data_IF_178956470159
#
_entry.id   IF_178956470159
#
_cell.length_a   1.000
_cell.length_b   1.000
_cell.length_c   1.000
_cell.angle_alpha   90.00
_cell.angle_beta   90.00
_cell.angle_gamma   90.00
#
_symmetry.space_group_name_H-M   'P 1'
#
loop_
_entity.id
_entity.type
_entity.pdbx_description
1 polymer ?
#
# COMPACT_ATOMS: atom_id res chain seq x y z
N UNK A 1 -7.22 -2.55 43.52
CA UNK A 1 -6.11 -2.47 43.83
C UNK A 1 -5.44 -3.43 44.64
N UNK A 2 -5.36 -4.49 44.68
CA UNK A 2 -4.66 -5.67 45.40
C UNK A 2 -3.10 -5.86 44.78
N UNK A 3 -2.14 -5.63 45.35
CA UNK A 3 -0.91 -6.02 45.09
C UNK A 3 -0.58 -7.29 45.42
N UNK A 4 -0.20 -8.09 44.55
CA UNK A 4 -0.27 -9.80 45.09
C UNK A 4 1.20 -9.63 45.03
N UNK A 5 2.46 -9.75 45.58
CA UNK A 5 3.45 -9.95 45.73
C UNK A 5 4.26 -11.25 45.78
N UNK A 6 4.62 -11.76 44.45
CA UNK A 6 4.99 -12.95 44.16
C UNK A 6 6.67 -13.37 45.01
N UNK A 7 6.25 -14.07 46.14
CA UNK A 7 7.45 -14.99 46.40
C UNK A 7 7.35 -16.50 46.12
N UNK A 8 8.81 -16.56 45.57
CA UNK A 8 9.20 -18.07 45.38
C UNK A 8 8.51 -19.54 45.60
N UNK A 9 8.48 -20.13 44.14
CA UNK A 9 8.45 -21.62 44.04
C UNK A 9 7.41 -22.34 44.77
N UNK A 10 6.23 -22.52 44.56
CA UNK A 10 5.34 -24.08 45.25
C UNK A 10 4.77 -24.42 44.15
N UNK A 11 5.35 -25.48 43.66
CA UNK A 11 4.84 -26.41 42.92
C UNK A 11 3.39 -27.09 43.31
N UNK A 12 3.04 -26.97 44.56
CA UNK A 12 1.88 -27.08 45.07
C UNK A 12 0.70 -26.25 44.30
N UNK A 13 0.92 -24.89 44.21
CA UNK A 13 -0.32 -24.02 44.02
C UNK A 13 -0.06 -23.98 42.15
N UNK A 14 1.09 -24.70 41.86
CA UNK A 14 1.17 -24.86 40.38
C UNK A 14 0.14 -25.98 40.24
N UNK A 15 -0.11 -27.23 41.15
CA UNK A 15 -1.00 -28.00 40.60
C UNK A 15 -2.34 -28.25 41.12
N UNK A 16 -2.76 -26.95 41.98
CA UNK A 16 -4.01 -26.45 42.62
C UNK A 16 -4.29 -25.39 41.67
N UNK A 17 -3.85 -24.90 40.71
CA UNK A 17 -4.21 -24.23 39.56
C UNK A 17 -4.70 -24.41 38.65
N UNK A 18 -3.90 -25.79 38.02
CA UNK A 18 -4.30 -26.34 37.17
C UNK A 18 -5.70 -27.12 37.09
N UNK A 19 -6.21 -27.92 38.52
CA UNK A 19 -7.20 -28.38 39.10
C UNK A 19 -8.51 -27.65 38.65
N UNK A 20 -8.15 -26.45 38.64
CA UNK A 20 -9.74 -25.52 38.95
C UNK A 20 -9.70 -24.86 37.48
N UNK A 21 -10.90 -25.45 36.81
CA UNK A 21 -11.84 -24.99 35.67
C UNK A 21 -12.56 -23.85 35.47
N UNK A 22 -12.51 -22.84 37.05
CA UNK A 22 -12.71 -21.13 36.89
C UNK A 22 -11.23 -20.69 36.17
N UNK A 23 -10.24 -21.06 37.30
CA UNK A 23 -9.01 -20.48 36.74
C UNK A 23 -8.13 -20.60 35.27
N UNK A 24 -8.71 -21.75 34.28
CA UNK A 24 -8.32 -22.34 33.82
C UNK A 24 -9.38 -21.22 32.39
N UNK A 25 -10.19 -21.25 32.71
CA UNK A 25 -11.12 -20.16 31.94
C UNK A 25 -10.49 -18.26 32.41
N UNK A 26 -10.19 -18.48 33.31
CA UNK A 26 -9.62 -16.89 33.86
C UNK A 26 -8.35 -16.57 32.79
N UNK A 27 -7.36 -17.99 33.12
CA UNK A 27 -6.08 -18.17 31.77
C UNK A 27 -6.52 -17.46 30.56
N UNK A 28 -7.42 -17.83 30.24
CA UNK A 28 -7.81 -17.91 28.65
C UNK A 28 -8.24 -16.34 28.33
N UNK A 29 -8.92 -15.36 29.19
CA UNK A 29 -9.65 -14.42 28.92
C UNK A 29 -8.25 -13.04 29.92
N UNK A 30 -7.46 -13.46 30.95
CA UNK A 30 -6.43 -12.75 31.28
C UNK A 30 -5.17 -12.07 30.49
N UNK A 31 -4.54 -10.98 30.64
CA UNK A 31 -2.97 -10.96 29.57
C UNK A 31 -2.38 -10.22 30.58
N UNK A 32 -1.00 -10.07 30.77
CA UNK A 32 0.00 -9.69 31.53
C UNK A 32 0.63 -8.38 30.37
N UNK A 33 0.95 -7.37 31.44
CA UNK A 33 2.27 -6.40 30.75
C UNK A 33 2.73 -6.42 32.04
N UNK A 34 4.49 -5.98 31.54
CA UNK A 34 5.60 -5.44 32.47
C UNK A 34 5.71 -4.24 32.57
N UNK A 35 5.62 -3.22 33.44
CA UNK A 35 5.61 -2.30 33.36
C UNK A 35 6.94 -1.65 34.26
N UNK A 36 8.27 -0.89 33.80
CA UNK A 36 9.15 -0.56 34.67
C UNK A 36 8.26 0.93 35.59
N UNK A 37 8.12 1.29 36.95
CA UNK A 37 7.93 2.12 37.82
C UNK A 37 9.05 3.33 38.38
N UNK A 38 9.62 3.92 38.31
CA UNK A 38 10.77 4.01 39.08
C UNK A 38 11.78 2.97 39.01
N UNK A 39 12.12 2.42 40.01
CA UNK A 39 13.17 1.63 39.72
C UNK A 39 12.86 -0.15 40.33
N UNK A 40 11.48 -0.63 39.94
CA UNK A 40 10.73 -1.61 40.64
C UNK A 40 9.85 -1.92 39.22
N UNK A 41 9.92 -2.95 38.30
CA UNK A 41 9.70 -4.01 37.97
C UNK A 41 8.18 -4.19 37.94
N UNK A 42 6.88 -3.62 37.96
CA UNK A 42 5.35 -4.43 38.14
C UNK A 42 5.16 -5.04 37.24
N UNK A 43 4.45 -5.89 37.24
CA UNK A 43 3.13 -6.88 36.25
C UNK A 43 1.77 -6.66 36.67
N UNK A 44 1.37 -6.24 35.43
CA UNK A 44 -0.28 -5.64 35.38
C UNK A 44 -0.94 -6.72 34.52
N UNK A 45 -1.71 -7.09 35.62
CA UNK A 45 -2.56 -7.87 35.09
C UNK A 45 -4.27 -7.59 34.41
N UNK A 46 -4.91 -8.02 33.05
CA UNK A 46 -6.14 -7.07 32.51
C UNK A 46 -6.37 -8.16 31.60
N UNK A 47 -8.12 -7.73 31.18
CA UNK A 47 -8.88 -8.68 30.72
C UNK A 47 -8.32 -8.54 29.29
N UNK A 48 -8.31 -9.56 28.16
CA UNK A 48 -8.35 -9.36 27.27
C UNK A 48 -9.74 -8.46 26.50
N UNK A 49 -9.60 -7.86 25.72
CA UNK A 49 -10.80 -7.10 25.03
C UNK A 49 -11.25 -8.04 23.91
N UNK A 50 -12.63 -8.08 23.74
CA UNK A 50 -13.08 -9.11 22.80
C UNK A 50 -12.44 -8.97 21.36
N UNK A 51 -12.53 -7.15 20.99
CA UNK A 51 -11.67 -6.87 19.85
C UNK A 51 -10.53 -7.37 19.14
N UNK A 52 -9.78 -7.73 20.35
CA UNK A 52 -8.35 -8.20 20.55
C UNK A 52 -8.10 -10.10 19.41
N UNK A 53 -9.63 -10.37 19.61
CA UNK A 53 -10.03 -11.48 19.03
C UNK A 53 -9.81 -11.71 17.46
N UNK A 54 -10.27 -10.52 16.99
CA UNK A 54 -10.22 -9.85 15.47
C UNK A 54 -8.55 -10.00 14.97
N UNK A 55 -7.83 -9.87 15.83
CA UNK A 55 -6.34 -9.43 15.61
C UNK A 55 -5.79 -10.77 15.12
N UNK A 56 -5.50 -11.23 13.92
CA UNK A 56 -4.97 -12.05 13.08
C UNK A 56 -3.27 -12.23 13.11
N UNK A 57 -2.72 -12.82 13.30
CA UNK A 57 -0.90 -13.20 12.94
C UNK A 57 -0.39 -11.95 12.02
N UNK A 58 -1.11 -12.14 10.69
CA UNK A 58 -0.90 -11.21 9.65
C UNK A 58 -0.82 -9.48 10.09
N UNK A 59 -1.41 -8.88 10.96
CA UNK A 59 -1.61 -7.90 11.02
C UNK A 59 -0.32 -7.63 12.36
N UNK A 60 -0.28 -8.78 13.07
CA UNK A 60 0.97 -8.88 14.36
C UNK A 60 2.12 -8.58 13.06
N UNK A 61 2.60 -9.43 12.23
CA UNK A 61 3.82 -9.11 11.71
C UNK A 61 4.31 -8.17 10.96
N UNK A 62 2.75 -7.44 10.37
CA UNK A 62 2.84 -6.00 9.34
C UNK A 62 2.88 -4.91 10.35
N UNK A 63 2.36 -5.03 11.52
CA UNK A 63 3.03 -4.13 12.93
C UNK A 63 4.63 -3.83 13.31
N UNK A 64 4.86 -5.69 13.40
CA UNK A 64 6.17 -5.53 14.12
C UNK A 64 7.75 -5.27 12.81
N UNK A 65 7.49 -5.47 11.57
CA UNK A 65 7.91 -5.20 10.06
C UNK A 65 7.99 -3.85 10.15
N UNK A 66 7.08 -3.23 10.19
CA UNK A 66 6.58 -1.75 9.79
C UNK A 66 7.00 -0.72 10.79
N UNK A 67 7.49 -1.06 12.16
CA UNK A 67 8.66 -0.19 13.49
C UNK A 67 9.00 0.37 12.73
N UNK A 68 9.73 1.67 12.78
CA UNK A 68 11.16 2.41 12.22
C UNK A 68 12.75 1.87 13.46
N UNK A 69 13.54 0.95 13.04
CA UNK A 69 13.56 0.86 13.93
C UNK A 69 15.29 1.86 14.18
N UNK A 70 15.62 3.01 13.97
CA UNK A 70 16.36 3.93 13.96
C UNK A 70 16.97 4.12 15.37
N UNK A 71 16.16 4.23 16.35
CA UNK A 71 16.34 4.59 17.84
C UNK A 71 15.01 3.84 18.71
N UNK A 72 15.97 4.05 19.73
CA UNK A 72 14.69 3.39 20.90
C UNK A 72 13.59 4.31 20.79
N UNK A 73 13.75 5.33 21.21
CA UNK A 73 12.36 6.44 21.68
C UNK A 73 11.79 6.48 20.20
N UNK A 74 12.62 6.44 19.04
CA UNK A 74 11.61 6.35 17.98
C UNK A 74 10.98 4.84 17.42
N UNK A 75 11.66 3.41 17.90
CA UNK A 75 11.07 2.38 17.80
C UNK A 75 9.65 2.84 18.70
N UNK A 76 9.73 3.05 19.77
CA UNK A 76 8.75 2.55 21.36
C UNK A 76 7.43 3.95 20.23
N UNK A 77 7.68 5.11 20.14
CA UNK A 77 6.48 6.61 19.50
C UNK A 77 6.12 5.67 18.58
N UNK A 78 6.54 5.32 17.28
CA UNK A 78 6.35 4.74 16.29
C UNK A 78 5.20 3.29 16.23
N UNK A 79 5.48 2.36 17.15
CA UNK A 79 5.40 1.07 17.62
C UNK A 79 3.66 1.33 18.31
N UNK A 80 3.46 2.49 19.46
CA UNK A 80 2.37 3.12 19.76
C UNK A 80 1.56 3.91 19.21
N UNK A 81 2.12 4.82 17.90
CA UNK A 81 1.22 5.42 16.99
C UNK A 81 0.51 4.43 16.10
N UNK A 82 1.30 3.58 15.46
CA UNK A 82 0.80 2.06 14.84
C UNK A 82 -0.03 1.33 15.13
N UNK A 83 0.09 0.98 16.66
CA UNK A 83 -0.83 0.12 17.39
C UNK A 83 -1.77 0.97 17.59
N UNK A 84 -2.30 2.18 18.19
CA UNK A 84 -3.29 2.97 17.66
C UNK A 84 -4.39 2.90 16.36
N UNK A 85 -3.69 3.43 15.44
CA UNK A 85 -4.22 3.14 14.12
C UNK A 85 -4.42 1.55 13.67
N UNK A 86 -4.05 0.75 14.25
CA UNK A 86 -4.81 -0.62 13.95
C UNK A 86 -6.28 -0.96 14.81
N UNK A 87 -5.67 -0.83 16.31
CA UNK A 87 -6.91 -0.54 16.65
C UNK A 87 -8.13 0.21 16.62
N UNK A 88 -8.07 1.24 15.64
CA UNK A 88 -9.35 2.29 14.84
C UNK A 88 -9.76 1.70 13.94
N UNK A 89 -8.49 0.86 13.27
CA UNK A 89 -9.26 0.11 12.09
C UNK A 89 -10.34 -1.20 12.68
N UNK A 90 -10.03 -1.96 13.84
CA UNK A 90 -10.51 -3.25 14.13
C UNK A 90 -11.70 -2.79 14.15
N UNK A 91 -11.88 -1.68 15.30
CA UNK A 91 -13.27 -0.94 15.91
C UNK A 91 -14.04 -0.32 14.63
N UNK A 92 -13.50 -0.16 13.67
CA UNK A 92 -14.27 0.48 12.37
C UNK A 92 -14.77 -0.87 11.95
N UNK A 93 -14.03 -2.34 11.72
CA UNK A 93 -14.57 -3.13 11.25
C UNK A 93 -15.63 -3.88 12.14
N UNK A 94 -15.51 -3.86 13.07
CA UNK A 94 -16.73 -4.22 14.85
C UNK A 94 -17.90 -3.83 14.33
N UNK A 95 -17.64 -2.22 13.72
CA UNK A 95 -18.98 -1.84 13.74
C UNK A 95 -19.69 -1.59 12.51
N UNK A 96 -18.97 -2.08 10.98
CA UNK A 96 -19.50 -2.39 9.84
C UNK A 96 -20.56 -3.81 9.86
N UNK A 97 -19.58 -4.83 10.80
CA UNK A 97 -20.03 -5.99 10.93
C UNK A 97 -21.66 -6.00 11.93
N UNK A 98 -21.53 -5.02 12.92
CA UNK A 98 -22.62 -4.75 13.67
C UNK A 98 -24.00 -3.97 12.68
N UNK A 99 -23.27 -3.17 11.71
CA UNK A 99 -24.58 -2.41 11.33
C UNK A 99 -25.16 -3.15 9.89
N UNK A 100 -23.69 -4.68 9.37
CA UNK A 100 -24.37 -5.26 8.28
C UNK A 100 -25.39 -6.30 8.75
N UNK A 101 -24.95 -6.84 9.90
CA UNK A 101 -25.75 -7.91 10.82
C UNK A 101 -27.29 -7.08 11.00
N UNK A 102 -27.25 -5.65 11.03
CA UNK A 102 -28.52 -5.17 11.28
C UNK A 102 -29.46 -4.94 9.72
N UNK A 103 -28.77 -4.38 8.93
CA UNK A 103 -29.35 -4.50 7.77
C UNK A 103 -30.34 -5.35 7.19
N UNK A 104 -29.83 -6.60 7.41
CA UNK A 104 -29.67 -8.32 7.04
C UNK A 104 -30.39 -8.84 7.71
N UNK A 105 -31.53 -9.08 7.44
CA UNK A 105 -32.20 -10.27 8.41
C UNK A 105 -31.38 -11.75 8.89
N UNK A 106 -30.99 -12.44 9.65
CA UNK A 106 -31.03 -13.75 9.99
C UNK A 106 -31.77 -14.72 9.41
N UNK A 107 -31.26 -15.78 9.09
CA UNK A 107 -32.12 -16.44 7.93
C UNK A 107 -33.27 -17.06 8.73
N UNK A 108 -32.62 -17.30 9.75
CA UNK A 108 -33.97 -17.77 11.09
C UNK A 108 -35.30 -17.19 11.91
N UNK A 109 -35.03 -16.10 11.48
CA UNK A 109 -36.41 -15.06 11.77
C UNK A 109 -37.33 -14.60 10.47
N UNK A 110 -36.97 -15.53 9.70
CA UNK A 110 -38.46 -15.76 8.39
C UNK A 110 -39.28 -16.95 8.63
N UNK A 111 -40.75 -16.57 8.61
CA UNK A 111 -41.59 -17.35 8.81
C UNK A 111 -41.77 -18.69 8.15
N UNK A 112 -42.18 -20.15 8.75
CA UNK A 112 -41.65 -20.94 8.32
C UNK A 112 -42.29 -21.62 6.95
N UNK A 113 -42.94 -20.98 6.11
CA UNK A 113 -43.79 -20.65 4.96
C UNK A 113 -42.79 -20.58 3.71
N UNK A 114 -42.24 -19.67 3.90
CA UNK A 114 -41.44 -19.15 2.84
C UNK A 114 -40.08 -20.04 2.43
N UNK A 115 -40.22 -21.17 2.25
CA UNK A 115 -39.51 -21.88 1.79
C UNK A 115 -38.31 -21.81 0.78
N UNK A 116 -38.79 -21.51 -0.08
CA UNK A 116 -38.37 -21.02 -1.55
C UNK A 116 -37.38 -20.04 -1.26
N UNK A 117 -38.01 -18.54 -0.39
CA UNK A 117 -37.46 -17.55 -1.01
C UNK A 117 -36.41 -17.71 0.76
N UNK A 118 -36.07 -18.89 1.33
CA UNK A 118 -35.46 -18.86 2.52
C UNK A 118 -33.92 -19.58 1.48
N UNK A 119 -34.34 -20.49 1.01
CA UNK A 119 -32.82 -20.65 -0.12
C UNK A 119 -32.79 -20.24 -1.06
N UNK A 120 -33.35 -19.38 -1.38
CA UNK A 120 -32.97 -17.87 -2.51
C UNK A 120 -32.14 -16.90 -1.41
N UNK A 121 -32.77 -16.40 -0.81
CA UNK A 121 -31.53 -15.74 0.49
C UNK A 121 -31.14 -15.96 1.00
N UNK A 122 -30.73 -17.17 1.20
CA UNK A 122 -29.53 -17.82 2.25
C UNK A 122 -28.56 -18.18 0.77
N UNK A 123 -28.71 -18.36 -0.02
CA UNK A 123 -27.71 -18.25 -0.81
C UNK A 123 -26.95 -16.82 -1.44
N UNK A 124 -27.97 -16.37 -1.49
CA UNK A 124 -27.69 -14.29 -1.70
C UNK A 124 -27.16 -13.99 -0.62
N UNK A 125 -27.60 -14.38 1.03
CA UNK A 125 -27.34 -13.87 2.24
C UNK A 125 -25.60 -14.22 1.92
N UNK A 126 -25.56 -15.86 2.18
CA UNK A 126 -23.96 -16.48 2.10
C UNK A 126 -23.03 -15.88 0.80
N UNK A 127 -23.63 -15.28 -0.02
CA UNK A 127 -22.74 -15.13 -0.80
C UNK A 127 -22.75 -13.59 -1.59
N UNK A 128 -23.72 -12.54 -0.73
CA UNK A 128 -23.80 -11.15 -0.48
C UNK A 128 -22.74 -10.35 0.59
N UNK A 129 -23.06 -11.52 1.79
CA UNK A 129 -22.50 -11.17 3.21
C UNK A 129 -20.81 -11.74 3.18
N UNK A 130 -20.55 -12.79 2.13
CA UNK A 130 -18.83 -13.35 2.11
C UNK A 130 -18.72 -12.00 1.08
N UNK A 131 -19.20 -11.56 0.28
CA UNK A 131 -18.80 -10.66 -0.80
C UNK A 131 -18.61 -9.96 -0.21
N UNK A 132 -19.94 -9.19 0.66
CA UNK A 132 -19.09 -7.52 1.21
C UNK A 132 -18.76 -7.12 2.86
N UNK A 133 -18.50 -8.63 3.17
CA UNK A 133 -17.78 -8.63 4.67
C UNK A 133 -16.22 -8.87 4.30
N UNK A 134 -16.24 -9.84 3.18
CA UNK A 134 -14.95 -9.46 2.83
C UNK A 134 -14.05 -8.46 2.09
N UNK A 135 -15.19 -7.69 0.81
CA UNK A 135 -15.00 -6.68 0.35
C UNK A 135 -14.23 -5.27 1.15
N UNK A 136 -15.39 -5.32 2.10
CA UNK A 136 -15.58 -3.80 3.11
C UNK A 136 -14.66 -4.41 4.41
N UNK A 137 -14.65 -5.65 5.41
CA UNK A 137 -13.69 -6.05 6.41
C UNK A 137 -12.30 -6.17 5.97
N UNK A 138 -11.87 -6.77 4.35
CA UNK A 138 -10.72 -6.99 4.31
C UNK A 138 -9.84 -5.81 3.70
N UNK A 139 -10.98 -5.05 3.30
CA UNK A 139 -10.25 -3.27 2.42
C UNK A 139 -9.96 -2.57 4.07
N UNK A 140 -10.37 -2.44 4.81
CA UNK A 140 -10.02 -1.75 5.78
C UNK A 140 -8.86 -1.94 6.08
N UNK A 141 -8.59 -3.89 6.92
CA UNK A 141 -7.69 -3.85 7.55
C UNK A 141 -6.39 -4.55 6.45
N UNK A 142 -7.01 -4.91 5.94
CA UNK A 142 -5.40 -5.46 4.29
C UNK A 142 -5.20 -4.42 4.04
N UNK A 143 -3.90 -3.65 3.79
CA UNK A 143 -3.22 -2.64 3.12
C UNK A 143 -1.99 -3.98 2.44
N UNK A 144 -2.41 -4.20 1.18
CA UNK A 144 -1.55 -4.62 -0.31
C UNK A 144 -1.97 -6.38 -0.11
N UNK A 145 -2.00 -6.93 1.10
CA UNK A 145 -1.46 -8.85 0.91
C UNK A 145 -2.64 -9.22 0.64
N UNK A 146 -3.84 -8.91 0.11
CA UNK A 146 -5.03 -9.40 -0.71
C UNK A 146 -5.24 -9.63 -1.74
N UNK A 147 -4.14 -8.72 -2.30
CA UNK A 147 -3.93 -9.26 -3.99
C UNK A 147 -3.32 -10.60 -4.51
N UNK A 148 -2.93 -11.27 -3.74
CA UNK A 148 -2.17 -12.50 -3.69
C UNK A 148 -3.44 -14.00 -3.57
N UNK A 149 -4.69 -13.57 -3.32
CA UNK A 149 -5.50 -14.46 -2.98
C UNK A 149 -6.65 -14.45 -3.93
N UNK A 150 -7.09 -13.08 -4.44
CA UNK A 150 -8.65 -12.97 -5.49
C UNK A 150 -8.63 -12.87 -6.46
N UNK A 151 -9.09 -13.59 -7.35
CA UNK A 151 -9.53 -13.91 -8.86
C UNK A 151 -8.74 -12.26 -9.57
N UNK A 152 -9.59 -10.97 -8.77
CA UNK A 152 -8.96 -9.80 -9.97
C UNK A 152 -7.73 -9.74 -9.85
N UNK A 153 -7.00 -9.94 -9.12
CA UNK A 153 -5.54 -9.72 -9.51
C UNK A 153 -4.87 -10.28 -10.26
N UNK A 154 -5.23 -11.52 -11.03
CA UNK A 154 -4.63 -12.46 -11.64
C UNK A 154 -5.27 -11.71 -13.18
N UNK A 155 -6.57 -11.79 -13.53
CA UNK A 155 -6.87 -10.51 -14.34
C UNK A 155 -6.46 -9.54 -14.55
N UNK A 156 -5.84 -8.65 -13.46
CA UNK A 156 -5.41 -7.55 -13.61
C UNK A 156 -4.13 -7.69 -14.42
N UNK A 157 -3.19 -8.44 -13.92
CA UNK A 157 -1.68 -8.73 -14.50
C UNK A 157 -1.65 -9.76 -15.64
N UNK A 158 -3.00 -10.28 -16.00
CA UNK A 158 -3.14 -10.82 -17.39
C UNK A 158 -3.45 -9.56 -18.23
N UNK A 159 -3.88 -8.92 -18.30
CA UNK A 159 -4.06 -7.37 -18.95
C UNK A 159 -3.00 -6.96 -19.04
N UNK A 160 -2.11 -6.29 -18.13
CA UNK A 160 -1.00 -6.09 -18.36
C UNK A 160 0.15 -6.56 -18.88
N UNK A 161 0.71 -7.87 -18.69
CA UNK A 161 1.43 -8.79 -19.69
C UNK A 161 0.46 -8.93 -20.65
N UNK A 162 -0.10 -9.35 -21.00
CA UNK A 162 -0.44 -9.25 -22.11
C UNK A 162 -0.58 -8.05 -22.92
N UNK A 163 -0.99 -7.10 -22.80
CA UNK A 163 -0.71 -5.57 -23.44
C UNK A 163 0.86 -5.83 -24.03
N UNK A 164 1.37 -5.45 -22.62
CA UNK A 164 3.25 -5.56 -23.08
C UNK A 164 3.70 -6.39 -24.13
N UNK A 165 2.98 -7.95 -24.23
CA UNK A 165 3.36 -8.87 -25.31
C UNK A 165 2.83 -8.32 -26.77
N UNK A 166 1.95 -7.57 -26.74
CA UNK A 166 1.39 -7.30 -27.62
C UNK A 166 2.08 -5.95 -28.23
N UNK A 167 2.70 -5.08 -26.99
CA UNK A 167 3.55 -4.17 -27.83
C UNK A 167 4.89 -4.24 -27.96
N UNK A 168 5.60 -5.59 -27.62
CA UNK A 168 6.48 -5.78 -27.93
C UNK A 168 6.55 -6.83 -29.12
N UNK A 169 5.32 -7.80 -29.52
CA UNK A 169 5.49 -8.98 -30.81
C UNK A 169 5.26 -7.61 -31.70
N UNK A 170 4.20 -6.17 -31.85
CA UNK A 170 3.80 -6.25 -32.95
C UNK A 170 4.13 -4.75 -33.34
N UNK A 171 4.72 -3.91 -32.21
CA UNK A 171 4.89 -2.36 -32.24
C UNK A 171 6.17 -2.08 -33.08
N UNK A 172 5.55 -1.90 -34.21
CA UNK A 172 6.64 -1.46 -35.51
C UNK A 172 7.12 0.16 -35.06
N UNK A 173 8.24 0.75 -35.40
CA UNK A 173 8.85 2.37 -35.29
C UNK A 173 8.68 2.83 -36.34
N UNK A 174 8.12 3.86 -36.49
CA UNK A 174 7.96 4.96 -38.13
C UNK A 174 9.29 4.76 -38.67
N UNK A 175 9.99 4.82 -38.24
CA UNK A 175 11.52 4.40 -39.04
C UNK A 175 12.04 3.51 -39.68
N UNK A 176 10.68 2.32 -39.59
CA UNK A 176 11.17 1.46 -40.07
C UNK A 176 10.53 1.23 -41.76
N UNK A 177 11.74 0.54 -42.55
CA UNK A 177 11.61 0.48 -44.22
C UNK A 177 10.03 -0.34 -44.23
N UNK A 178 9.08 0.15 -44.64
CA UNK A 178 7.58 -0.84 -45.10
C UNK A 178 6.45 -0.50 -43.71
N UNK A 179 6.94 1.04 -43.05
CA UNK A 179 5.62 1.14 -42.06
C UNK A 179 4.40 1.48 -42.08
N UNK A 180 3.36 0.43 -41.94
CA UNK A 180 2.43 0.62 -42.46
C UNK A 180 1.31 1.08 -41.23
N UNK A 181 1.64 1.49 -40.36
CA UNK A 181 0.95 1.92 -39.05
C UNK A 181 2.22 1.67 -38.00
N UNK A 182 1.57 1.87 -36.89
CA UNK A 182 2.37 1.35 -35.33
C UNK A 182 2.41 -0.15 -35.13
N UNK A 183 0.84 -0.87 -35.55
CA UNK A 183 0.75 -1.96 -35.32
C UNK A 183 -0.01 -2.35 -36.47
N UNK A 184 -0.52 -3.79 -36.83
CA UNK A 184 -1.63 -4.62 -37.54
C UNK A 184 -2.72 -4.13 -37.15
N UNK A 185 -3.84 -3.78 -37.53
CA UNK A 185 -5.14 -3.63 -37.45
C UNK A 185 -5.75 -4.41 -36.62
N UNK A 186 -5.55 -5.72 -36.47
CA UNK A 186 -5.95 -6.76 -35.42
C UNK A 186 -5.36 -6.45 -34.13
N UNK A 187 -4.21 -6.19 -34.27
CA UNK A 187 -3.16 -5.92 -32.89
C UNK A 187 -3.71 -4.24 -32.39
N UNK A 188 -3.56 -3.61 -33.24
CA UNK A 188 -4.56 -2.46 -32.82
C UNK A 188 -5.60 -2.37 -31.89
N UNK A 189 -6.48 -3.39 -32.61
CA UNK A 189 -8.44 -3.49 -32.07
C UNK A 189 -8.02 -4.46 -30.92
N UNK A 190 -6.77 -5.22 -30.71
CA UNK A 190 -6.98 -6.28 -29.49
C UNK A 190 -5.89 -5.15 -28.19
N UNK A 191 -4.85 -4.23 -28.66
CA UNK A 191 -4.30 -3.08 -27.85
C UNK A 191 -5.33 -2.80 -26.98
N UNK A 192 -6.35 -2.04 -27.85
CA UNK A 192 -7.14 -1.09 -27.90
C UNK A 192 -8.50 -1.89 -26.73
N UNK A 193 -8.46 -2.75 -27.18
CA UNK A 193 -9.88 -3.61 -26.21
C UNK A 193 -8.76 -4.14 -24.61
N UNK A 194 -7.70 -4.39 -24.57
CA UNK A 194 -7.10 -4.75 -23.12
C UNK A 194 -7.01 -3.31 -22.42
N UNK A 195 -6.91 -2.21 -23.11
CA UNK A 195 -6.06 -1.09 -22.48
C UNK A 195 -7.18 -0.59 -21.95
N UNK A 196 -8.55 -0.48 -22.60
CA UNK A 196 -9.75 0.10 -22.11
C UNK A 196 -10.19 -1.14 -20.90
N UNK A 197 -10.28 -2.32 -21.26
CA UNK A 197 -10.34 -3.21 -19.60
C UNK A 197 -9.44 -3.07 -18.43
N UNK A 198 -8.08 -2.61 -19.11
CA UNK A 198 -7.39 -2.23 -17.89
C UNK A 198 -7.38 -1.06 -17.00
N UNK A 199 -8.33 0.17 -17.89
CA UNK A 199 -8.28 1.14 -17.51
C UNK A 199 -10.11 1.29 -16.40
N UNK A 200 -11.27 0.25 -17.03
CA UNK A 200 -12.02 0.21 -16.61
C UNK A 200 -11.39 -0.33 -14.77
N UNK A 201 -10.61 -1.36 -14.89
CA UNK A 201 -10.48 -2.38 -13.80
C UNK A 201 -9.61 -1.34 -12.89
N UNK A 202 -8.83 0.08 -13.32
CA UNK A 202 -8.12 1.29 -12.56
C UNK A 202 -9.52 1.95 -12.26
N UNK A 203 -10.48 2.29 -12.58
CA UNK A 203 -11.46 3.42 -12.24
C UNK A 203 -12.40 2.76 -11.01
N UNK A 204 -12.71 1.62 -11.35
CA UNK A 204 -13.40 0.72 -10.60
C UNK A 204 -12.81 0.59 -9.47
N UNK A 205 -11.46 -0.13 -9.26
CA UNK A 205 -10.81 0.46 -8.11
C UNK A 205 -10.35 2.14 -7.53
N UNK A 206 -10.29 2.81 -7.91
CA UNK A 206 -10.48 4.32 -7.72
C UNK A 206 -12.06 4.17 -7.01
N UNK A 207 -12.95 4.14 -7.35
CA UNK A 207 -14.66 3.95 -7.25
C UNK A 207 -14.83 3.25 -5.70
N UNK A 208 -14.02 2.39 -5.66
CA UNK A 208 -14.25 1.88 -4.79
C UNK A 208 -13.75 1.99 -3.08
N UNK A 209 -12.27 2.76 -3.56
CA UNK A 209 -11.49 3.48 -2.85
C UNK A 209 -12.12 4.72 -1.66
N UNK A 210 -12.76 5.16 -3.01
CA UNK A 210 -13.28 6.24 -2.37
C UNK A 210 -14.91 6.44 -2.03
N UNK A 211 -15.66 5.18 -2.15
CA UNK A 211 -16.58 4.49 -1.56
C UNK A 211 -15.93 4.20 0.06
N UNK A 212 -15.35 3.19 0.10
CA UNK A 212 -14.70 3.24 1.37
C UNK A 212 -14.57 4.25 2.35
N UNK A 213 -14.11 5.36 1.41
CA UNK A 213 -13.38 6.33 2.34
C UNK A 213 -14.74 7.72 3.20
N UNK A 214 -15.60 7.55 2.34
CA UNK A 214 -16.98 7.65 2.46
C UNK A 214 -17.35 7.41 3.82
N UNK A 215 -17.26 5.53 4.16
CA UNK A 215 -18.04 4.76 4.68
C UNK A 215 -17.07 5.29 6.33
N UNK A 216 -16.22 5.45 6.65
CA UNK A 216 -15.15 6.09 7.54
C UNK A 216 -16.06 7.09 8.17
N UNK A 217 -16.67 6.69 9.79
CA UNK A 217 -17.79 7.95 10.63
C UNK A 217 -16.97 9.18 10.61
N UNK A 218 -17.20 10.24 10.44
CA UNK A 218 -17.04 11.57 10.99
C UNK A 218 -16.79 11.33 12.58
N UNK A 219 -15.34 11.19 12.58
CA UNK A 219 -15.00 11.40 14.59
C UNK A 219 -16.51 12.16 15.52
N UNK A 220 -16.75 11.34 15.79
CA UNK A 220 -17.84 11.98 16.37
C UNK A 220 -18.23 12.36 17.74
N UNK A 221 -17.06 13.98 17.59
CA UNK A 221 -17.31 14.53 18.48
C UNK A 221 -18.00 14.57 19.42
N UNK A 222 -19.01 14.69 20.93
CA UNK A 222 -19.42 14.78 21.39
C UNK A 222 -19.72 16.01 21.10
N UNK A 223 -20.67 16.77 20.48
CA UNK A 223 -20.89 18.83 20.83
C UNK A 223 -21.90 18.26 21.52
N UNK A 224 -21.53 19.34 22.67
CA UNK A 224 -22.56 20.19 23.58
C UNK A 224 -23.72 21.01 22.80
N UNK A 225 -24.58 20.77 23.31
CA UNK A 225 -25.44 21.88 22.29
C UNK A 225 -25.54 23.17 22.98
N UNK A 226 -25.40 24.21 22.22
CA UNK A 226 -26.18 25.14 21.71
C UNK A 226 -25.39 25.75 20.71
N UNK A 227 -26.28 26.64 19.94
CA UNK A 227 -26.63 27.82 19.25
C UNK A 227 -26.67 27.68 17.73
N UNK A 228 -28.09 27.92 17.02
CA UNK A 228 -28.38 28.42 16.04
C UNK A 228 -27.72 29.40 15.42
N UNK A 229 -27.08 30.05 14.39
CA UNK A 229 -26.89 30.35 13.26
C UNK A 229 -26.12 30.09 12.65
N UNK A 230 -26.24 30.39 11.12
CA UNK A 230 -25.61 30.57 9.57
C UNK A 230 -25.07 29.43 9.67
N UNK A 231 -26.22 28.64 9.01
CA UNK A 231 -25.89 27.30 7.81
C UNK A 231 -25.02 27.65 6.37
N UNK A 232 -24.62 28.87 6.21
CA UNK A 232 -23.78 29.07 5.20
C UNK A 232 -22.31 28.87 5.41
N UNK A 233 -21.62 29.39 7.02
CA UNK A 233 -20.46 29.24 7.58
C UNK A 233 -20.18 27.78 7.45
N UNK A 234 -21.16 27.20 7.94
CA UNK A 234 -21.31 25.67 8.39
C UNK A 234 -20.92 24.48 7.20
N UNK A 235 -21.91 25.17 5.75
CA UNK A 235 -21.47 24.43 4.48
C UNK A 235 -20.14 24.73 4.09
N UNK A 236 -19.89 25.82 4.03
CA UNK A 236 -18.00 25.67 3.56
C UNK A 236 -16.98 25.72 4.40
N UNK A 237 -17.48 25.52 5.44
CA UNK A 237 -16.25 24.60 6.75
C UNK A 237 -16.38 23.19 6.47
N UNK A 238 -17.60 22.84 6.29
CA UNK A 238 -17.54 20.99 5.71
C UNK A 238 -17.07 21.20 4.34
N UNK A 239 -17.14 21.93 3.16
CA UNK A 239 -16.89 22.03 1.97
C UNK A 239 -15.31 21.53 1.66
N UNK A 240 -14.71 22.37 3.02
CA UNK A 240 -13.49 22.89 3.03
C UNK A 240 -12.62 21.64 3.96
N UNK A 241 -13.38 21.34 4.78
CA UNK A 241 -13.08 19.91 5.63
C UNK A 241 -13.33 19.25 4.19
N UNK A 242 -14.13 18.88 3.35
CA UNK A 242 -14.24 17.83 2.29
C UNK A 242 -13.05 17.49 1.78
N UNK A 243 -13.02 19.35 1.26
CA UNK A 243 -12.12 19.27 -0.26
C UNK A 243 -10.50 19.02 0.61
N UNK A 244 -10.13 19.39 1.75
CA UNK A 244 -8.99 19.23 2.10
C UNK A 244 -8.80 17.36 2.72
N UNK A 245 -9.87 16.80 2.88
CA UNK A 245 -9.87 15.37 3.39
C UNK A 245 -9.52 14.47 2.06
N UNK A 246 -10.23 15.01 0.69
CA UNK A 246 -9.84 14.43 -0.59
C UNK A 246 -8.58 14.72 -1.08
N UNK A 247 -7.75 15.67 -0.63
CA UNK A 247 -6.65 16.18 -1.28
C UNK A 247 -5.66 15.35 -0.24
N UNK A 248 -5.89 15.27 1.09
CA UNK A 248 -4.71 14.55 2.15
C UNK A 248 -5.54 12.82 1.74
N UNK A 249 -6.55 12.27 1.46
CA UNK A 249 -6.51 10.89 0.92
C UNK A 249 -5.80 10.72 -0.03
N UNK A 250 -5.58 11.63 -1.47
CA UNK A 250 -5.36 11.55 -2.50
C UNK A 250 -3.20 11.51 -2.34
N UNK A 251 -3.03 12.13 -1.31
CA UNK A 251 -1.41 12.43 -0.88
C UNK A 251 -1.16 11.23 -0.14
N UNK A 252 -2.07 10.55 0.11
CA UNK A 252 -1.23 9.35 1.13
C UNK A 252 -1.02 7.76 0.57
N UNK A 253 -0.11 7.56 0.72
CA UNK A 253 0.89 6.42 -0.21
C UNK A 253 0.09 4.98 -1.10
N UNK A 254 -0.98 4.58 -0.54
CA UNK A 254 -1.78 3.93 -0.92
C UNK A 254 -2.43 4.54 -2.76
N UNK A 255 -2.99 5.47 -2.13
CA UNK A 255 -3.66 6.23 -3.37
C UNK A 255 -2.56 7.01 -4.26
N UNK A 256 -2.17 6.98 -3.84
CA UNK A 256 -1.13 7.70 -4.86
C UNK A 256 -1.06 7.10 -5.90
N UNK A 257 -0.41 5.30 -5.42
CA UNK A 257 -0.06 4.14 -5.98
C UNK A 257 -0.74 4.05 -7.33
N UNK A 258 -2.02 3.90 -6.82
CA UNK A 258 -3.31 3.99 -7.95
C UNK A 258 -3.64 5.00 -8.54
N UNK A 259 -3.32 6.37 -8.40
CA UNK A 259 -3.37 7.56 -9.10
C UNK A 259 -2.66 7.20 -10.46
N UNK A 260 -1.33 7.32 -9.85
CA UNK A 260 0.03 6.56 -10.73
C UNK A 260 -0.75 5.48 -11.95
N UNK A 261 -0.96 4.31 -11.56
CA UNK A 261 -1.68 3.37 -12.53
C UNK A 261 -2.48 3.92 -13.56
N UNK A 262 -3.64 4.88 -13.42
CA UNK A 262 -4.83 5.70 -13.80
C UNK A 262 -3.80 6.17 -14.97
N UNK A 263 -2.80 7.31 -14.32
CA UNK A 263 -2.24 8.10 -15.04
C UNK A 263 -1.88 7.40 -16.65
N UNK A 264 -0.95 6.42 -15.86
CA UNK A 264 -0.14 5.95 -17.17
C UNK A 264 -1.09 5.00 -17.86
N UNK A 265 -1.62 4.10 -17.51
CA UNK A 265 -3.27 3.95 -18.00
C UNK A 265 -3.62 4.83 -19.67
N UNK A 266 -4.09 6.39 -19.06
CA UNK A 266 -4.23 6.89 -19.89
C UNK A 266 -3.58 7.95 -20.62
N UNK A 267 -2.49 7.97 -20.02
CA UNK A 267 -1.01 8.58 -21.12
C UNK A 267 -0.82 7.18 -22.09
N UNK A 268 -0.81 5.86 -21.85
CA UNK A 268 -0.82 5.05 -22.94
C UNK A 268 -1.61 4.72 -23.84
N UNK A 269 -3.24 5.40 -23.64
CA UNK A 269 -4.08 5.22 -24.88
C UNK A 269 -4.09 6.49 -25.79
N UNK A 270 -3.54 7.35 -25.03
CA UNK A 270 -3.60 8.77 -26.20
C UNK A 270 -2.17 9.27 -26.46
N UNK A 271 -1.43 8.85 -25.98
CA UNK A 271 0.14 9.42 -26.34
C UNK A 271 0.86 7.98 -27.05
N UNK A 272 1.57 6.88 -26.37
CA UNK A 272 1.83 6.09 -27.06
C UNK A 272 1.78 4.39 -25.99
N UNK A 273 1.51 3.23 -26.71
CA UNK A 273 1.82 2.08 -26.55
C UNK A 273 3.14 1.80 -25.85
N UNK A 274 4.16 2.50 -25.68
CA UNK A 274 5.51 2.18 -25.18
C UNK A 274 5.47 2.62 -23.40
N UNK A 275 4.13 3.14 -23.28
CA UNK A 275 4.17 3.36 -21.81
C UNK A 275 3.70 2.67 -20.93
N UNK A 276 2.94 1.54 -21.78
CA UNK A 276 2.37 0.24 -20.77
C UNK A 276 3.24 0.00 -20.06
N UNK A 277 4.05 -0.51 -20.24
CA UNK A 277 5.64 -1.00 -19.46
C UNK A 277 5.88 -0.42 -18.31
N UNK A 278 5.09 0.76 -18.23
CA UNK A 278 5.75 1.32 -16.31
C UNK A 278 4.91 0.83 -16.14
N UNK A 279 3.84 0.28 -16.21
CA UNK A 279 2.52 -0.33 -15.42
C UNK A 279 3.45 -1.71 -14.76
N UNK A 280 4.57 -2.36 -15.07
CA UNK A 280 5.16 -3.08 -14.49
C UNK A 280 6.18 -2.84 -13.32
N UNK A 281 6.04 -1.40 -12.82
CA UNK A 281 6.75 -1.06 -11.98
C UNK A 281 5.59 -1.61 -10.54
N UNK A 282 4.16 -1.28 -11.13
CA UNK A 282 3.54 -2.13 -9.60
C UNK A 282 4.03 -3.16 -9.15
N UNK A 283 4.47 -4.05 -10.05
CA UNK A 283 5.08 -5.38 -9.22
C UNK A 283 5.89 -5.32 -8.28
N UNK A 284 6.59 -4.28 -8.16
CA UNK A 284 7.75 -3.62 -6.76
C UNK A 284 6.92 -3.40 -5.78
N UNK A 285 5.72 -3.13 -6.04
CA UNK A 285 4.45 -3.08 -4.91
C UNK A 285 4.01 -4.05 -4.44
N UNK A 286 3.80 -4.81 -5.34
CA UNK A 286 2.93 -6.47 -4.87
C UNK A 286 4.17 -7.42 -4.09
N UNK A 287 5.63 -7.39 -4.43
CA UNK A 287 6.64 -8.53 -3.38
C UNK A 287 7.27 -7.78 -2.52
N UNK A 288 6.86 -8.21 -1.51
CA UNK A 288 8.14 -7.34 -0.04
C UNK A 288 9.59 -7.64 -0.24
N UNK A 289 9.85 -8.29 -1.20
CA UNK A 289 11.60 -8.81 -1.14
C UNK A 289 11.42 -7.35 -2.22
N UNK A 290 11.29 -7.22 -2.68
CA UNK A 290 11.42 -6.25 -4.05
C UNK A 290 11.34 -4.97 -3.43
N UNK A 291 10.10 -4.57 -2.37
CA UNK A 291 10.06 -3.80 -1.74
C UNK A 291 11.34 -3.18 -0.78
N UNK A 292 12.42 -4.19 0.06
CA UNK A 292 12.97 -4.53 1.01
C UNK A 292 14.15 -3.74 0.05
N UNK A 293 14.74 -4.10 -1.06
CA UNK A 293 15.53 -4.06 -2.06
C UNK A 293 15.58 -2.31 -2.42
N UNK A 294 13.76 -2.15 -2.43
CA UNK A 294 14.50 -0.88 -3.64
C UNK A 294 14.24 -0.18 -1.60
N UNK A 295 14.14 -0.18 -0.82
CA UNK A 295 13.65 0.24 0.36
C UNK A 295 15.34 0.54 0.97
N UNK A 296 16.27 -0.23 0.76
CA UNK A 296 17.52 -0.95 1.21
C UNK A 296 18.70 0.57 0.26
N UNK A 297 18.10 0.73 -0.87
CA UNK A 297 18.21 1.99 -1.95
C UNK A 297 18.01 3.33 -1.41
N UNK A 298 16.57 3.34 -1.61
CA UNK A 298 16.17 4.91 -0.84
C UNK A 298 16.77 5.50 0.29
N UNK A 299 16.79 4.66 1.56
CA UNK A 299 17.33 4.71 2.79
C UNK A 299 18.23 6.06 2.46
N UNK A 300 19.37 5.14 1.65
CA UNK A 300 20.46 6.65 1.67
C UNK A 300 20.47 7.19 0.02
N UNK A 301 19.45 7.23 -0.03
CA UNK A 301 19.51 8.39 -1.77
C UNK A 301 19.98 9.63 -1.33
N UNK A 302 19.83 10.26 0.11
CA UNK A 302 20.73 11.48 -0.21
C UNK A 302 22.28 11.63 -0.09
N UNK A 303 22.46 10.59 0.29
CA UNK A 303 24.26 10.55 0.12
C UNK A 303 24.82 9.48 -1.08
N UNK A 304 23.99 9.13 -1.45
CA UNK A 304 24.15 9.08 -3.07
C UNK A 304 23.86 9.43 -4.22
N UNK A 305 23.16 10.57 -3.91
CA UNK A 305 22.61 11.55 -4.77
C UNK A 305 24.29 12.53 -4.39
N UNK A 306 24.70 12.93 -3.43
CA UNK A 306 26.13 13.61 -3.06
C UNK A 306 27.11 13.01 -3.38
N UNK A 307 27.02 11.32 -3.49
CA UNK A 307 28.29 10.96 -3.96
C UNK A 307 28.15 10.85 -5.73
N UNK A 308 26.90 10.77 -6.22
CA UNK A 308 26.81 11.18 -7.49
C UNK A 308 27.13 12.30 -7.79
N UNK A 309 26.71 13.67 -7.30
CA UNK A 309 27.44 14.56 -7.49
C UNK A 309 28.65 15.23 -7.45
N UNK A 310 29.54 14.61 -6.74
CA UNK A 310 31.23 14.88 -6.38
C UNK A 310 31.80 13.74 -7.63
N UNK A 311 31.02 12.98 -8.42
CA UNK A 311 31.63 12.01 -9.59
C UNK A 311 31.52 12.70 -11.18
N UNK A 312 30.08 13.30 -10.76
CA UNK A 312 30.10 14.25 -11.62
C UNK A 312 30.49 15.64 -11.81
N UNK A 313 31.27 16.31 -10.94
CA UNK A 313 32.54 17.28 -10.76
C UNK A 313 33.56 16.87 -11.44
N UNK A 314 33.80 15.43 -10.98
CA UNK A 314 35.38 14.86 -11.01
C UNK A 314 35.32 14.44 -12.53
N UNK A 315 34.50 14.02 -13.14
CA UNK A 315 34.05 13.77 -14.55
C UNK A 315 34.13 15.17 -15.28
N UNK A 316 33.56 16.20 -15.03
CA UNK A 316 33.54 17.54 -15.69
C UNK A 316 35.11 17.80 -15.84
N UNK A 317 36.10 18.06 -14.59
CA UNK A 317 37.13 18.34 -14.58
C UNK A 317 37.69 17.23 -15.45
N UNK A 318 37.83 15.80 -15.55
CA UNK A 318 38.66 15.28 -16.65
C UNK A 318 38.13 15.67 -18.10
N UNK A 319 37.01 15.82 -18.20
CA UNK A 319 36.47 16.65 -19.51
C UNK A 319 37.23 17.51 -19.89
N UNK A 320 37.34 18.45 -18.97
CA UNK A 320 38.02 19.77 -19.53
C UNK A 320 39.54 19.34 -19.67
N UNK A 321 40.14 18.65 -18.45
CA UNK A 321 41.59 18.19 -19.01
C UNK A 321 41.85 17.35 -20.00
N UNK A 322 41.13 16.58 -20.04
CA UNK A 322 41.50 16.18 -21.25
C UNK A 322 41.43 16.84 -22.57
N UNK A 323 40.83 17.38 -23.20
CA UNK A 323 40.17 18.89 -24.26
C UNK A 323 40.93 19.02 -24.28
N UNK A 324 42.02 20.55 -22.49
CA UNK A 324 43.33 21.21 -23.60
C UNK A 324 44.70 20.45 -23.38
N UNK A 325 44.45 19.47 -22.79
CA UNK A 325 45.93 19.06 -22.49
C UNK A 325 46.38 17.67 -23.11
N UNK A 326 45.32 17.03 -23.85
CA UNK A 326 45.05 15.68 -24.63
C UNK A 326 44.21 15.81 -25.86
N UNK A 327 44.36 17.13 -26.66
CA UNK A 327 42.99 17.27 -27.40
C UNK A 327 43.48 15.94 -28.83
N UNK A 328 44.99 15.49 -29.08
CA UNK A 328 44.85 14.68 -30.05
C UNK A 328 44.46 12.81 -29.95
N UNK A 329 44.57 12.54 -28.39
CA UNK A 329 43.98 11.70 -27.96
C UNK A 329 42.44 11.24 -27.80
N UNK A 330 41.72 12.60 -28.07
CA UNK A 330 40.34 12.30 -28.67
C UNK A 330 40.36 12.71 -30.21
N UNK A 331 40.71 12.37 -30.79
CA UNK A 331 40.73 12.09 -31.86
C UNK A 331 40.14 10.56 -32.52
N UNK A 332 39.50 10.60 -33.46
CA UNK A 332 39.20 9.09 -34.02
C UNK A 332 40.09 8.54 -35.06
N UNK A 333 39.99 7.17 -35.05
CA UNK A 333 41.07 6.51 -36.68
C UNK A 333 40.74 7.09 -37.43
N UNK A 334 39.76 7.56 -37.93
CA UNK A 334 39.45 8.32 -39.19
C UNK A 334 40.12 9.99 -39.23
N UNK A 335 40.79 10.57 -38.16
CA UNK A 335 41.00 12.08 -37.57
C UNK A 335 39.70 12.92 -37.66
N UNK A 336 38.15 12.35 -37.51
CA UNK A 336 37.38 13.22 -36.72
C UNK A 336 37.89 13.55 -35.27
N UNK A 337 37.55 14.89 -34.76
CA UNK A 337 37.08 14.75 -33.61
C UNK A 337 36.60 14.06 -33.09
N UNK A 338 36.44 13.27 -31.66
CA UNK A 338 35.48 13.05 -31.08
C UNK A 338 34.29 13.43 -30.50
N UNK A 339 35.23 14.87 -29.80
CA UNK A 339 34.34 15.57 -28.90
C UNK A 339 34.61 17.35 -28.98
N UNK A 340 33.91 18.30 -29.47
CA UNK A 340 34.24 19.55 -30.27
C UNK A 340 34.01 20.39 -29.20
N UNK A 341 32.97 20.05 -28.09
CA UNK A 341 32.76 21.17 -26.92
C UNK A 341 32.88 20.24 -25.80
N UNK A 342 33.39 21.24 -24.28
CA UNK A 342 33.76 20.85 -23.17
C UNK A 342 32.83 19.96 -22.89
N UNK A 343 31.64 20.28 -22.99
CA UNK A 343 30.31 19.31 -22.43
C UNK A 343 30.23 18.16 -23.27
N UNK A 344 30.41 17.71 -24.42
CA UNK A 344 30.63 16.25 -25.76
C UNK A 344 32.07 15.51 -24.62
N UNK A 345 32.93 16.47 -24.59
CA UNK A 345 34.23 15.48 -23.98
C UNK A 345 33.69 15.17 -22.70
N UNK A 346 33.19 15.79 -21.55
CA UNK A 346 32.28 14.95 -20.20
C UNK A 346 31.62 14.30 -20.52
N UNK A 347 30.36 14.12 -21.63
CA UNK A 347 29.92 13.15 -21.35
C UNK A 347 30.31 11.59 -22.40
N UNK A 348 31.66 11.97 -23.29
CA UNK A 348 32.89 10.76 -23.49
C UNK A 348 33.30 10.48 -22.39
N UNK A 349 33.69 11.38 -21.75
CA UNK A 349 34.69 10.69 -20.31
C UNK A 349 33.66 10.28 -19.53
N UNK A 350 32.20 10.59 -19.04
CA UNK A 350 31.42 9.77 -18.58
C UNK A 350 31.08 8.24 -19.13
N UNK A 351 30.51 8.06 -19.91
CA UNK A 351 30.21 7.19 -20.86
C UNK A 351 31.39 6.28 -21.00
N UNK A 352 32.75 7.04 -21.80
CA UNK A 352 33.11 5.61 -22.40
C UNK A 352 34.34 5.39 -21.00
N UNK A 353 34.81 6.12 -20.35
CA UNK A 353 34.89 6.34 -19.03
C UNK A 353 34.68 5.59 -17.86
N UNK A 354 33.86 5.86 -17.47
CA UNK A 354 33.03 4.97 -16.40
C UNK A 354 32.96 3.44 -16.81
N UNK A 355 32.62 3.54 -17.89
CA UNK A 355 32.11 2.32 -18.50
C UNK A 355 33.09 1.34 -19.08
N UNK A 356 34.41 1.44 -19.10
CA UNK A 356 35.13 0.73 -19.31
C UNK A 356 36.24 0.03 -18.30
N UNK A 357 35.71 0.49 -16.89
CA UNK A 357 36.62 0.01 -15.85
C UNK A 357 36.10 -1.42 -15.68
#
# INVERSE_FOLDING_TARGET
>A
MHVLREQTGNEMLGDLLKSCPPVVELQAMLRTIEIARGDVLEKVYFRKPTICNAIHDGHKRELTDSVLRDSQTVKISDFLDKSKELILQIEHLHICQAFLDRMLPRPGELPADAGWVRKGLHSLWTRQRSEFVTNVVEHSGRRESMWGKNKGWVRHWLYIGMINVVVVAFYVPPDHPGYTGPMSWPAWCAYHFLAWCLLFDCITWHLRVVLSLRVSPARVKPKKAKQKHSFRKTLEKKVVSYASRIATSLLSPNPMCGTWRTIVCVLGIIYSPLLFPLHLMVIIGYYSTLRFVLRAISTNISTLLSTGLLAGIIIYFFGIVGQVAFPEDFMDSDGTVLCSSIGECTVLAATLGVRSG
#
